data_IF_627450135667
#
_entry.id   IF_627450135667
#
_cell.length_a   1.000
_cell.length_b   1.000
_cell.length_c   1.000
_cell.angle_alpha   90.00
_cell.angle_beta   90.00
_cell.angle_gamma   90.00
#
_symmetry.space_group_name_H-M   'P 1'
#
loop_
_entity.id
_entity.type
_entity.pdbx_description
1 polymer ?
#
# COMPACT_ATOMS: atom_id res chain seq x y z
N UNK A 1 5.70 17.83 -5.10
CA UNK A 1 5.84 16.89 -3.88
C UNK A 1 7.20 17.21 -2.98
N UNK A 2 7.23 17.37 -1.87
CA UNK A 2 8.96 17.44 -1.54
C UNK A 2 9.16 16.38 -1.21
N UNK A 3 9.92 15.52 -1.39
CA UNK A 3 10.84 13.82 -0.84
C UNK A 3 11.20 14.34 0.70
N UNK A 4 10.87 13.36 1.04
CA UNK A 4 11.47 13.36 2.54
C UNK A 4 12.33 12.19 2.56
N UNK A 5 13.38 12.12 2.06
CA UNK A 5 14.43 11.36 2.44
C UNK A 5 14.00 10.61 3.68
N UNK A 6 14.59 11.52 4.65
CA UNK A 6 14.61 10.51 6.15
C UNK A 6 13.36 9.45 6.46
N UNK A 7 11.98 9.67 6.24
CA UNK A 7 10.90 8.74 6.36
C UNK A 7 11.65 7.82 5.07
N UNK A 8 12.16 7.60 3.49
CA UNK A 8 11.85 6.90 2.77
C UNK A 8 13.27 5.92 3.47
N UNK A 9 14.60 6.76 3.91
CA UNK A 9 15.83 6.21 4.37
C UNK A 9 15.33 4.69 5.38
N UNK A 10 14.19 5.23 6.58
CA UNK A 10 14.08 4.30 7.77
C UNK A 10 13.19 3.40 7.12
N UNK A 11 12.36 3.51 6.21
CA UNK A 11 11.21 2.44 5.85
C UNK A 11 12.39 1.54 4.58
N UNK A 12 13.29 1.84 3.70
CA UNK A 12 14.30 0.99 2.87
C UNK A 12 14.29 -0.03 3.36
N UNK A 13 15.24 -0.40 4.74
CA UNK A 13 15.25 -1.71 5.21
C UNK A 13 14.26 -2.93 4.99
N UNK A 14 13.14 -2.35 5.51
CA UNK A 14 11.53 -2.98 5.41
C UNK A 14 11.00 -3.31 4.23
N UNK A 15 11.74 -2.81 3.01
CA UNK A 15 10.80 -3.05 1.39
C UNK A 15 11.10 -4.43 0.97
N UNK A 16 10.12 -4.50 0.49
CA UNK A 16 10.10 -6.48 -0.42
C UNK A 16 10.37 -7.32 1.16
N UNK A 17 10.35 -6.92 2.10
CA UNK A 17 10.22 -8.09 3.34
C UNK A 17 8.64 -8.23 3.33
N UNK A 18 8.28 -9.82 3.84
CA UNK A 18 7.06 -9.92 4.34
C UNK A 18 6.81 -9.77 5.09
N UNK A 19 6.25 -8.04 5.70
CA UNK A 19 6.51 -8.00 6.86
C UNK A 19 5.00 -6.90 6.92
N UNK A 20 4.20 -6.62 8.04
CA UNK A 20 3.32 -5.71 8.08
C UNK A 20 3.81 -4.40 8.21
N UNK A 21 3.62 -2.84 7.86
CA UNK A 21 3.80 -1.88 7.66
C UNK A 21 2.76 -0.94 8.32
N UNK A 22 2.78 -0.78 9.73
CA UNK A 22 1.47 0.01 10.23
C UNK A 22 2.08 1.40 10.25
N UNK A 23 1.46 2.34 9.97
CA UNK A 23 1.76 3.86 10.09
C UNK A 23 1.12 4.75 10.68
N UNK A 24 1.17 4.89 12.09
CA UNK A 24 0.70 5.72 12.74
C UNK A 24 0.57 7.19 13.15
N UNK A 25 -0.33 7.91 13.78
CA UNK A 25 -0.04 9.14 14.08
C UNK A 25 -1.46 9.93 14.26
N UNK A 26 -1.14 10.93 14.73
CA UNK A 26 -2.37 12.13 14.12
C UNK A 26 -2.66 12.18 12.99
N UNK A 27 -4.02 12.83 12.90
CA UNK A 27 -4.60 13.52 11.47
C UNK A 27 -3.53 13.84 11.01
N UNK A 28 -3.23 14.74 9.63
CA UNK A 28 -2.61 15.48 8.82
C UNK A 28 -0.99 15.30 9.18
N UNK A 29 -0.70 14.08 10.01
CA UNK A 29 0.61 14.38 10.22
C UNK A 29 1.59 13.46 8.42
N UNK A 30 0.73 13.64 7.65
CA UNK A 30 1.56 13.08 5.93
C UNK A 30 1.55 12.11 5.95
N UNK A 31 0.43 10.70 6.42
CA UNK A 31 0.84 9.16 6.65
C UNK A 31 0.59 8.77 4.75
N UNK A 32 -0.24 9.55 4.69
CA UNK A 32 -0.64 9.17 3.42
C UNK A 32 0.43 9.39 2.04
N UNK A 33 0.95 10.72 2.19
CA UNK A 33 2.37 11.27 1.71
C UNK A 33 2.77 10.04 1.64
N UNK A 34 3.42 9.64 2.82
CA UNK A 34 4.68 8.80 2.91
C UNK A 34 4.27 7.21 2.35
N UNK A 35 3.23 6.85 2.33
CA UNK A 35 2.40 5.33 1.39
C UNK A 35 2.68 5.91 -0.45
N UNK A 36 1.83 6.94 -0.48
CA UNK A 36 2.68 7.38 -2.06
C UNK A 36 3.87 7.58 -2.03
N UNK A 37 4.88 8.08 -1.34
CA UNK A 37 6.39 8.23 -1.51
C UNK A 37 6.44 6.66 -2.00
N UNK A 38 6.61 5.61 -1.11
CA UNK A 38 7.03 4.17 -0.47
C UNK A 38 6.34 3.79 -2.56
N UNK A 39 4.95 3.73 -2.95
CA UNK A 39 4.85 3.33 -4.00
C UNK A 39 5.73 3.22 -5.28
N UNK A 40 5.94 5.19 -4.69
CA UNK A 40 6.76 5.56 -6.41
C UNK A 40 8.22 5.40 -6.24
N UNK A 41 8.87 4.84 -5.02
CA UNK A 41 9.93 3.80 -5.03
C UNK A 41 9.80 2.71 -5.51
N UNK A 42 8.81 2.32 -4.92
CA UNK A 42 8.60 0.95 -5.43
C UNK A 42 8.43 0.48 -6.98
N UNK A 43 7.94 1.51 -7.57
CA UNK A 43 7.61 1.54 -9.42
C UNK A 43 8.99 2.19 -9.90
N UNK A 44 9.89 3.10 -9.17
CA UNK A 44 11.39 3.38 -9.60
C UNK A 44 12.42 2.10 -9.48
N UNK A 45 11.98 0.99 -8.47
CA UNK A 45 12.86 -0.43 -8.16
C UNK A 45 12.27 -1.27 -9.61
N UNK A 46 11.49 -0.88 -10.29
CA UNK A 46 10.93 -2.09 -11.15
C UNK A 46 9.45 -2.73 -10.88
N UNK A 47 8.98 -2.10 -9.81
CA UNK A 47 7.52 -2.89 -9.64
C UNK A 47 6.78 -2.19 -10.24
N UNK A 48 6.03 -3.23 -11.05
CA UNK A 48 5.16 -3.33 -12.08
C UNK A 48 3.89 -1.99 -11.15
N UNK A 49 3.52 -1.07 -12.16
CA UNK A 49 1.77 -0.37 -11.30
C UNK A 49 0.59 -1.65 -11.08
N UNK A 50 0.96 -2.30 -11.99
CA UNK A 50 -0.80 -3.76 -11.88
C UNK A 50 -0.54 -4.36 -10.70
N UNK A 51 0.66 -4.60 -9.71
CA UNK A 51 1.09 -5.43 -8.60
C UNK A 51 1.09 -4.22 -7.61
N UNK A 52 0.74 -3.53 -7.22
CA UNK A 52 0.94 -2.48 -6.48
C UNK A 52 -0.82 -2.20 -6.52
N UNK A 53 -2.07 -2.52 -5.20
CA UNK A 53 -3.36 -2.13 -4.86
C UNK A 53 -3.00 -1.49 -3.96
N UNK A 54 -3.60 0.23 -4.45
CA UNK A 54 -3.93 1.16 -3.12
C UNK A 54 -4.87 1.41 -2.68
N UNK A 55 -5.78 1.20 -1.85
CA UNK A 55 -7.13 1.76 -0.91
C UNK A 55 -7.03 2.45 0.15
N UNK A 56 -7.97 3.73 -0.67
CA UNK A 56 -8.05 5.08 -0.09
C UNK A 56 -9.89 4.92 0.44
N UNK A 57 -9.95 4.47 2.14
CA UNK A 57 -10.80 4.16 2.91
C UNK A 57 -11.89 5.34 2.85
N UNK A 58 -11.26 6.77 2.74
CA UNK A 58 -11.81 8.04 2.86
C UNK A 58 -12.51 8.35 1.38
N UNK A 59 -12.49 7.31 -0.08
CA UNK A 59 -12.68 7.82 -1.03
C UNK A 59 -14.02 6.98 -1.22
N UNK A 60 -14.94 7.43 -1.73
CA UNK A 60 -16.51 7.16 -1.76
C UNK A 60 -16.19 5.57 -2.69
N UNK A 61 -15.35 5.77 -3.53
CA UNK A 61 -15.00 4.56 -4.27
C UNK A 61 -14.90 3.44 -3.97
N UNK A 62 -14.80 3.02 -2.73
CA UNK A 62 -14.17 2.29 -1.79
C UNK A 62 -15.46 2.08 -0.49
N UNK A 63 -16.48 3.00 -0.70
CA UNK A 63 -17.18 3.05 0.52
C UNK A 63 -18.10 1.87 0.95
N UNK A 64 -18.37 1.36 -0.23
CA UNK A 64 -19.05 -0.08 -0.06
C UNK A 64 -17.87 -1.69 0.64
N UNK A 65 -16.64 -1.47 0.60
CA UNK A 65 -16.00 -2.15 1.34
C UNK A 65 -15.81 -1.63 2.84
N UNK A 66 -16.97 -2.77 3.65
CA UNK A 66 -17.35 -2.50 5.07
C UNK A 66 -17.48 -3.82 5.67
N UNK A 67 -17.43 -4.48 5.29
CA UNK A 67 -17.59 -6.47 5.91
C UNK A 67 -15.95 -6.87 5.33
N UNK A 68 -15.16 -7.82 6.14
CA UNK A 68 -13.87 -8.39 5.91
C UNK A 68 -14.09 -9.18 4.80
N UNK A 69 -14.96 -9.87 4.50
CA UNK A 69 -15.51 -10.57 2.99
C UNK A 69 -15.24 -9.73 2.03
N UNK A 70 -16.26 -8.53 1.75
CA UNK A 70 -16.32 -7.26 0.57
C UNK A 70 -14.44 -7.31 0.35
N UNK A 71 -13.64 -7.11 1.55
CA UNK A 71 -12.51 -6.26 1.30
C UNK A 71 -11.77 -7.85 0.72
N UNK A 72 -11.62 -9.05 1.14
CA UNK A 72 -11.30 -9.82 0.42
C UNK A 72 -11.09 -9.89 -0.96
N UNK A 73 -12.59 -10.35 -1.01
CA UNK A 73 -12.95 -10.30 -2.26
C UNK A 73 -12.52 -9.43 -3.19
N UNK A 74 -12.41 -7.94 -2.68
CA UNK A 74 -11.85 -7.11 -3.62
C UNK A 74 -10.80 -7.15 -3.98
N UNK A 75 -9.47 -7.76 -3.14
CA UNK A 75 -8.20 -8.16 -2.79
C UNK A 75 -8.38 -9.18 -3.69
N UNK A 76 -8.74 -10.15 -3.71
CA UNK A 76 -8.32 -11.66 -4.71
C UNK A 76 -8.98 -11.20 -6.08
N UNK A 77 -9.93 -10.65 -6.11
CA UNK A 77 -10.19 -10.00 -7.45
C UNK A 77 -8.98 -9.23 -8.21
N UNK A 78 -8.01 -8.95 -7.54
CA UNK A 78 -6.78 -8.07 -7.96
C UNK A 78 -5.82 -8.50 -8.48
N UNK A 79 -5.70 -10.18 -7.45
CA UNK A 79 -4.61 -10.93 -7.82
C UNK A 79 -4.62 -12.18 -8.76
N UNK A 80 -4.11 -11.94 -9.66
CA UNK A 80 -4.12 -12.98 -10.72
C UNK A 80 -3.39 -14.31 -10.45
N UNK A 81 -4.09 -15.27 -11.04
CA UNK A 81 -3.79 -16.83 -10.94
C UNK A 81 -2.11 -16.64 -11.77
N UNK A 82 -1.10 -16.89 -10.93
CA UNK A 82 0.52 -17.16 -11.41
C UNK A 82 1.05 -16.30 -10.87
N UNK A 83 1.01 -15.12 -9.81
CA UNK A 83 1.35 -14.20 -9.10
C UNK A 83 1.21 -15.19 -7.61
N UNK A 84 1.89 -15.44 -7.29
CA UNK A 84 2.04 -16.10 -5.64
C UNK A 84 1.14 -14.71 -4.59
N UNK A 85 -0.16 -15.05 -4.00
CA UNK A 85 -0.54 -14.35 -2.82
C UNK A 85 0.81 -14.32 -2.27
N UNK A 86 1.44 -12.94 -2.11
CA UNK A 86 1.82 -13.00 -0.41
C UNK A 86 1.21 -12.50 0.15
N UNK A 87 0.70 -12.75 1.16
CA UNK A 87 -0.41 -12.79 2.49
C UNK A 87 -1.26 -11.85 2.33
N UNK A 88 -2.25 -11.69 2.28
CA UNK A 88 -3.00 -10.88 2.60
C UNK A 88 -3.11 -10.69 4.54
N UNK A 89 -3.09 -9.39 4.34
CA UNK A 89 -2.89 -8.33 6.01
C UNK A 89 -3.79 -7.44 5.60
#
# INVERSE_FOLDING_TARGET
MVVRESYIEQLKPFIDKPLIKILTGIRRSGKSTVLMMLRDVSVSRGVKPGQILSINFESFAYSHLTSAEELYRYIASFVRPGNRLPFIE
#
